data_IF_273850434464
#
_entry.id   IF_273850434464
#
_cell.length_a   1.000
_cell.length_b   1.000
_cell.length_c   1.000
_cell.angle_alpha   90.00
_cell.angle_beta   90.00
_cell.angle_gamma   90.00
#
_symmetry.space_group_name_H-M   'P 1'
#
loop_
_entity.id
_entity.type
_entity.pdbx_description
1 polymer ?
#
# COMPACT_ATOMS: atom_id res chain seq x y z
N UNK A 1 3.65 6.36 -2.60
CA UNK A 1 5.06 5.82 -1.75
C UNK A 1 4.45 5.22 -0.36
N UNK A 2 4.96 4.12 -0.30
CA UNK A 2 4.59 3.22 1.11
C UNK A 2 5.35 3.89 2.27
N UNK A 3 5.24 4.00 2.99
CA UNK A 3 5.75 4.62 4.19
C UNK A 3 6.77 4.26 5.30
N UNK A 4 7.76 4.09 5.37
CA UNK A 4 8.69 2.14 6.26
C UNK A 4 8.40 2.91 7.63
N UNK A 5 8.38 4.09 8.58
CA UNK A 5 8.04 4.02 9.53
C UNK A 5 6.33 3.86 10.05
N UNK A 6 5.63 4.14 9.11
CA UNK A 6 4.21 3.64 9.19
C UNK A 6 3.95 1.93 9.19
N UNK A 7 4.90 1.02 8.54
CA UNK A 7 4.67 -0.30 8.04
C UNK A 7 5.39 -0.58 9.53
N UNK A 8 6.29 0.18 9.92
CA UNK A 8 6.95 -0.51 11.10
C UNK A 8 5.93 -0.30 12.14
N UNK A 9 5.77 0.62 12.62
CA UNK A 9 4.74 0.94 13.71
C UNK A 9 3.34 0.43 14.14
N UNK A 10 2.70 -0.03 12.45
CA UNK A 10 1.44 -0.46 12.50
C UNK A 10 1.52 -2.25 12.67
N UNK A 11 2.37 -2.97 11.72
CA UNK A 11 2.50 -4.12 11.95
C UNK A 11 1.53 -4.91 10.83
N UNK A 12 1.47 -4.69 9.66
CA UNK A 12 0.03 -4.46 9.03
C UNK A 12 -0.31 -6.42 9.25
N UNK A 13 -1.69 -6.11 9.29
CA UNK A 13 -2.03 -7.42 9.54
C UNK A 13 -3.06 -7.97 8.84
N UNK A 14 -4.00 -9.40 8.56
CA UNK A 14 -4.76 -9.83 7.76
C UNK A 14 -6.26 -8.48 7.66
N UNK A 15 -6.98 -8.42 6.28
CA UNK A 15 -7.90 -7.74 6.34
C UNK A 15 -8.47 -8.05 5.29
N UNK A 16 -10.19 -8.11 5.87
CA UNK A 16 -11.27 -8.82 5.42
C UNK A 16 -12.37 -7.61 4.49
N UNK A 17 -12.40 -7.06 3.62
CA UNK A 17 -13.22 -6.07 2.73
C UNK A 17 -14.18 -6.68 1.90
N UNK A 18 -15.74 -6.54 2.38
CA UNK A 18 -16.92 -6.82 1.74
C UNK A 18 -17.24 -5.34 0.90
N UNK A 19 -17.74 -6.08 -0.30
CA UNK A 19 -18.72 -5.36 -1.36
C UNK A 19 -19.96 -5.84 -1.59
N UNK A 20 -20.69 -5.02 -1.25
CA UNK A 20 -22.15 -5.46 -1.50
C UNK A 20 -22.46 -4.39 -3.00
N UNK A 21 -22.97 -5.01 -4.13
CA UNK A 21 -24.20 -4.58 -5.23
C UNK A 21 -25.38 -5.20 -5.51
N UNK A 22 -26.40 -4.61 -6.26
CA UNK A 22 -27.69 -4.98 -6.06
C UNK A 22 -27.44 -6.56 -6.89
N UNK A 23 -26.34 -6.88 -7.79
CA UNK A 23 -26.31 -8.44 -8.15
C UNK A 23 -24.91 -9.27 -7.48
N UNK A 24 -24.11 -8.13 -6.98
CA UNK A 24 -22.63 -9.12 -6.47
C UNK A 24 -22.75 -8.56 -5.48
N UNK A 25 -21.48 -9.86 -4.29
CA UNK A 25 -21.00 -10.19 -2.97
C UNK A 25 -19.81 -9.59 -3.28
N UNK A 26 -18.46 -8.82 -3.50
CA UNK A 26 -17.54 -9.22 -3.44
C UNK A 26 -16.90 -9.49 -2.30
N UNK A 27 -15.53 -10.47 -1.94
CA UNK A 27 -14.85 -9.89 -0.56
C UNK A 27 -13.39 -10.32 -1.06
N UNK A 28 -12.38 -8.88 -0.44
CA UNK A 28 -11.24 -9.35 -0.70
C UNK A 28 -10.63 -9.63 0.74
N UNK A 29 -9.77 -10.70 0.66
CA UNK A 29 -8.79 -10.84 1.72
C UNK A 29 -7.59 -10.40 1.33
N UNK A 30 -6.61 -9.87 2.08
CA UNK A 30 -5.60 -9.53 2.31
C UNK A 30 -4.48 -10.07 3.03
N UNK A 31 -3.87 -10.53 2.96
CA UNK A 31 -2.59 -11.33 3.46
C UNK A 31 -1.19 -10.51 3.46
N UNK A 32 -1.05 -9.88 4.35
CA UNK A 32 0.58 -9.22 4.13
C UNK A 32 1.50 -10.06 4.91
N UNK A 33 2.77 -10.31 4.63
CA UNK A 33 3.98 -10.71 4.39
C UNK A 33 5.01 -9.91 4.85
N UNK A 34 5.77 -9.42 5.53
CA UNK A 34 6.68 -8.52 5.86
C UNK A 34 7.91 -8.94 5.37
N UNK A 35 8.91 -8.42 4.93
CA UNK A 35 10.42 -9.10 4.72
C UNK A 35 11.31 -7.49 5.26
N UNK A 36 11.48 -7.53 6.67
CA UNK A 36 11.90 -5.95 6.82
C UNK A 36 13.37 -5.78 6.46
N UNK A 37 14.37 -6.93 6.25
CA UNK A 37 15.05 -7.04 5.78
C UNK A 37 15.88 -6.47 4.24
N UNK A 38 14.31 -6.23 3.65
CA UNK A 38 14.55 -6.11 2.66
C UNK A 38 13.35 -4.99 2.05
N UNK A 39 13.22 -4.13 3.14
CA UNK A 39 11.94 -3.09 2.70
C UNK A 39 11.06 -3.17 2.12
N UNK A 40 9.88 -4.16 2.07
CA UNK A 40 9.21 -4.69 1.51
C UNK A 40 7.92 -5.32 2.43
N UNK A 41 6.59 -5.07 1.89
CA UNK A 41 5.60 -6.21 2.17
C UNK A 41 5.17 -6.79 0.79
N UNK A 42 4.71 -7.95 1.00
CA UNK A 42 4.38 -9.13 0.02
C UNK A 42 2.86 -8.95 0.28
N UNK A 43 2.03 -7.96 -0.66
CA UNK A 43 0.08 -7.83 -0.17
C UNK A 43 0.00 -9.21 -0.95
N UNK A 44 -0.51 -10.67 -0.46
CA UNK A 44 -1.24 -11.43 -1.16
C UNK A 44 -2.49 -10.94 -1.19
N UNK A 45 -3.50 -11.11 -2.00
CA UNK A 45 -5.14 -10.71 -2.33
C UNK A 45 -5.66 -11.99 -2.73
N UNK A 46 -6.80 -12.37 -1.77
CA UNK A 46 -7.89 -13.40 -2.09
C UNK A 46 -8.90 -12.53 -2.78
N UNK A 47 -9.62 -12.12 -4.09
CA UNK A 47 -11.00 -11.58 -3.94
C UNK A 47 -11.93 -12.78 -4.72
N UNK A 48 -12.88 -12.58 -4.09
CA UNK A 48 -14.05 -13.82 -4.59
C UNK A 48 -14.97 -12.65 -4.80
N UNK A 49 -15.78 -13.28 -5.90
CA UNK A 49 -16.63 -12.84 -6.44
C UNK A 49 -18.22 -13.53 -6.53
N UNK A 50 -19.34 -13.27 -5.64
CA UNK A 50 -20.59 -13.95 -5.61
C UNK A 50 -21.99 -13.49 -6.18
N UNK A 51 -22.37 -14.19 -7.09
CA UNK A 51 -23.76 -13.70 -7.55
C UNK A 51 -24.62 -14.23 -6.68
N UNK A 52 -25.68 -13.21 -6.70
CA UNK A 52 -26.90 -13.06 -5.49
C UNK A 52 -27.66 -14.62 -5.83
N UNK A 53 -27.84 -14.25 -6.83
CA UNK A 53 -28.56 -15.17 -8.38
C UNK A 53 -27.70 -15.39 -9.95
N UNK A 54 -27.88 -16.35 -9.90
CA UNK A 54 -27.74 -17.84 -9.16
C UNK A 54 -27.00 -18.83 -8.44
N UNK A 55 -26.06 -17.30 -7.70
CA UNK A 55 -25.09 -18.25 -6.28
C UNK A 55 -23.44 -18.61 -7.14
N UNK A 56 -22.87 -18.21 -8.29
CA UNK A 56 -21.91 -18.42 -8.84
C UNK A 56 -20.85 -18.00 -8.49
N UNK A 57 -19.72 -18.49 -7.95
CA UNK A 57 -18.45 -17.86 -7.37
C UNK A 57 -17.14 -18.24 -8.22
N UNK A 58 -16.87 -16.37 -8.26
CA UNK A 58 -15.84 -16.64 -9.11
C UNK A 58 -14.66 -15.95 -7.68
N UNK A 59 -12.86 -16.67 -8.12
CA UNK A 59 -12.41 -16.31 -7.00
C UNK A 59 -11.16 -15.95 -7.52
N UNK A 60 -9.99 -15.30 -7.83
CA UNK A 60 -8.58 -14.90 -8.18
C UNK A 60 -7.49 -14.61 -6.98
N UNK A 61 -6.58 -14.62 -7.05
CA UNK A 61 -5.12 -13.86 -6.32
C UNK A 61 -3.80 -13.50 -7.06
N UNK A 62 -3.67 -12.68 -6.47
CA UNK A 62 -2.62 -11.87 -6.92
C UNK A 62 -1.89 -11.37 -6.24
N UNK A 63 -0.29 -11.54 -5.92
CA UNK A 63 0.19 -10.94 -5.13
C UNK A 63 1.52 -9.25 -5.27
N UNK A 64 1.13 -9.05 -4.67
CA UNK A 64 1.94 -7.52 -4.91
C UNK A 64 3.00 -7.38 -3.58
N UNK A 65 4.17 -7.49 -4.41
CA UNK A 65 5.36 -6.85 -3.62
C UNK A 65 5.98 -5.58 -3.91
N UNK A 66 5.32 -4.67 -2.27
CA UNK A 66 5.35 -3.15 -2.54
C UNK A 66 6.47 -2.88 -1.16
N UNK A 67 7.34 -2.05 -2.39
CA UNK A 67 8.45 -1.41 -1.70
C UNK A 67 7.96 -0.37 -0.75
N UNK A 68 8.38 -0.45 0.89
CA UNK A 68 8.39 0.83 0.89
C UNK A 68 9.70 2.01 1.79
N UNK A 69 9.97 2.88 2.03
CA UNK A 69 10.69 3.87 1.60
C UNK A 69 10.67 4.82 3.50
N UNK A 70 11.63 5.24 3.82
CA UNK A 70 12.08 6.47 4.83
C UNK A 70 12.14 7.57 3.87
N UNK A 71 12.05 9.06 4.58
CA UNK A 71 12.42 9.85 3.99
C UNK A 71 14.29 10.03 3.60
N UNK A 72 14.94 9.95 3.97
CA UNK A 72 16.37 9.77 3.97
C UNK A 72 16.44 9.10 3.34
N UNK A 73 16.36 7.99 3.39
CA UNK A 73 16.43 6.50 1.81
C UNK A 73 16.05 6.71 0.57
N UNK A 74 14.37 8.06 0.74
CA UNK A 74 14.37 8.35 -0.45
C UNK A 74 15.25 9.52 -0.98
N UNK A 75 15.61 10.60 0.19
CA UNK A 75 16.60 11.59 -0.37
C UNK A 75 17.83 11.29 -1.29
N UNK A 76 18.43 10.11 -0.30
CA UNK A 76 19.49 9.67 -0.84
C UNK A 76 19.56 8.70 -2.82
N UNK A 77 18.04 8.45 -2.55
CA UNK A 77 17.75 7.66 -4.47
C UNK A 77 17.37 8.87 -5.26
N UNK A 78 16.78 10.19 -4.71
CA UNK A 78 16.64 11.19 -5.70
C UNK A 78 17.95 11.66 -5.64
N UNK A 79 18.90 11.89 -4.65
CA UNK A 79 19.79 12.55 -5.34
C UNK A 79 20.92 12.08 -6.06
N UNK A 80 20.91 10.49 -6.05
CA UNK A 80 21.76 9.92 -7.41
C UNK A 80 21.17 9.61 -8.60
N UNK A 81 19.65 9.76 -8.72
CA UNK A 81 18.98 10.30 -9.75
C UNK A 81 18.88 11.44 -10.42
N UNK A 82 19.73 12.59 -9.78
CA UNK A 82 19.67 13.98 -9.88
C UNK A 82 18.61 15.09 -9.99
N UNK A 83 17.69 14.21 -8.96
CA UNK A 83 16.36 15.25 -8.06
C UNK A 83 16.59 15.56 -6.49
N UNK A 84 15.82 16.33 -6.23
CA UNK A 84 15.90 16.93 -5.21
C UNK A 84 14.19 17.24 -4.58
N UNK A 85 14.09 16.43 -3.19
CA UNK A 85 13.04 16.34 -2.96
C UNK A 85 12.84 17.69 -1.97
N UNK A 86 11.54 18.29 -2.71
CA UNK A 86 10.98 19.74 -2.34
C UNK A 86 9.90 19.87 -1.69
N UNK A 87 9.07 18.62 -1.01
CA UNK A 87 7.72 18.22 -0.57
C UNK A 87 7.74 17.12 -0.06
N UNK A 88 7.30 16.29 1.12
CA UNK A 88 6.34 14.94 1.54
C UNK A 88 5.52 15.58 2.37
N UNK A 89 4.30 14.81 1.62
CA UNK A 89 3.11 15.02 2.88
C UNK A 89 2.33 13.81 2.95
N UNK A 90 1.74 13.76 3.79
CA UNK A 90 0.72 13.00 4.43
C UNK A 90 -0.50 12.36 2.78
N UNK A 91 -0.51 11.56 2.44
CA UNK A 91 -1.81 11.54 0.76
C UNK A 91 -2.57 12.62 1.00
N UNK A 92 -2.34 13.31 -0.12
CA UNK A 92 -3.71 14.32 -0.29
C UNK A 92 -4.52 15.28 0.89
N UNK A 93 -3.18 15.02 2.12
CA UNK A 93 -3.96 16.35 3.36
C UNK A 93 -2.99 17.41 3.69
N UNK A 94 -1.52 17.18 2.81
CA UNK A 94 -0.65 18.50 3.38
C UNK A 94 0.13 18.11 4.53
N UNK A 95 -0.31 17.32 5.68
CA UNK A 95 0.07 17.36 6.66
C UNK A 95 1.64 16.22 6.64
N UNK A 96 2.50 16.81 7.48
CA UNK A 96 3.50 15.91 7.69
C UNK A 96 3.40 14.80 7.21
N UNK A 97 4.28 13.79 6.99
CA UNK A 97 4.32 12.05 7.30
C UNK A 97 4.07 11.73 8.41
N UNK A 98 3.65 11.04 9.06
CA UNK A 98 3.61 10.59 10.53
C UNK A 98 3.66 8.96 10.16
N UNK A 99 3.65 8.07 11.41
CA UNK A 99 3.34 7.17 11.90
C UNK A 99 2.31 6.00 11.36
N UNK A 100 0.79 6.92 10.80
CA UNK A 100 -0.31 6.62 11.32
C UNK A 100 -0.95 6.48 10.10
N UNK A 101 0.14 7.21 8.98
CA UNK A 101 -0.20 6.84 7.48
C UNK A 101 0.40 6.26 6.74
N UNK A 102 0.10 4.96 6.10
CA UNK A 102 1.40 4.07 5.05
C UNK A 102 1.50 5.33 3.57
N UNK A 103 0.44 6.29 2.92
CA UNK A 103 0.72 6.68 1.90
C UNK A 103 1.38 8.02 1.92
N UNK A 104 2.21 8.51 1.38
CA UNK A 104 3.02 9.88 1.34
C UNK A 104 3.25 10.48 0.11
N UNK A 105 2.88 11.26 -0.17
CA UNK A 105 2.69 12.00 -1.59
C UNK A 105 4.09 12.69 -1.69
N UNK A 106 5.19 12.71 -2.27
CA UNK A 106 6.07 13.40 -2.68
C UNK A 106 6.18 14.32 -3.98
N UNK A 107 7.01 15.59 -3.97
CA UNK A 107 7.35 16.25 -4.81
C UNK A 107 8.94 16.39 -5.35
N UNK A 108 9.42 16.22 -6.62
CA UNK A 108 10.72 16.22 -6.57
C UNK A 108 11.10 17.29 -7.75
N UNK A 109 12.02 17.57 -7.92
CA UNK A 109 12.12 18.68 -8.74
C UNK A 109 13.59 18.17 -9.27
N UNK A 110 13.88 18.18 -10.92
CA UNK A 110 14.86 17.91 -11.34
C UNK A 110 16.00 18.95 -11.31
N UNK A 111 17.52 18.57 -10.91
CA UNK A 111 18.28 19.18 -10.71
C UNK A 111 18.98 19.69 -12.04
#
# INVERSE_FOLDING_TARGET
>A
MWYSPAVAAQHPDLRVKRLHTTDLTITRIAEPTLHPNANRVDAHYTVMSQNITPGALHSFEETHPMSHFSLPELDLLAEASGFERISAEEWLTRVPPSEAIWGVCLVLRKQ
#
